data_IF_611609001087
#
_entry.id   IF_611609001087
#
_cell.length_a   1.000
_cell.length_b   1.000
_cell.length_c   1.000
_cell.angle_alpha   90.00
_cell.angle_beta   90.00
_cell.angle_gamma   90.00
#
_symmetry.space_group_name_H-M   'P 1'
#
loop_
_entity.id
_entity.type
_entity.pdbx_description
1 polymer ?
#
# COMPACT_ATOMS: atom_id res chain seq x y z
N UNK A 1 -33.15 -21.97 -2.21
CA UNK A 1 -32.40 -20.64 -3.21
C UNK A 1 -31.21 -21.45 -3.96
N UNK A 2 -31.73 -22.16 -5.02
CA UNK A 2 -30.98 -22.84 -6.27
C UNK A 2 -29.96 -21.94 -6.49
N UNK A 3 -28.68 -21.90 -6.29
CA UNK A 3 -27.46 -21.22 -6.90
C UNK A 3 -27.19 -22.04 -8.65
N UNK A 4 -27.96 -21.09 -9.22
CA UNK A 4 -28.13 -21.58 -10.48
C UNK A 4 -26.12 -21.49 -11.14
N UNK A 5 -26.22 -22.92 -11.77
CA UNK A 5 -24.28 -23.16 -12.21
C UNK A 5 -24.18 -22.14 -12.90
N UNK A 6 -23.18 -21.42 -12.03
CA UNK A 6 -22.33 -20.26 -12.58
C UNK A 6 -21.24 -21.26 -13.72
N UNK A 7 -21.26 -21.61 -14.77
CA UNK A 7 -20.35 -22.51 -15.80
C UNK A 7 -20.09 -20.77 -16.57
N UNK A 8 -19.48 -19.65 -15.80
CA UNK A 8 -18.68 -19.17 -16.63
C UNK A 8 -17.25 -19.70 -16.81
N UNK A 9 -17.12 -20.12 -18.01
CA UNK A 9 -15.64 -20.53 -18.25
C UNK A 9 -14.49 -19.28 -17.95
N UNK A 10 -14.53 -20.11 -16.66
CA UNK A 10 -13.08 -18.70 -16.06
C UNK A 10 -11.89 -19.29 -16.68
N UNK A 11 -11.11 -17.91 -17.44
CA UNK A 11 -10.12 -18.62 -18.04
C UNK A 11 -8.88 -19.23 -17.06
N UNK A 12 -8.26 -19.88 -17.08
CA UNK A 12 -7.21 -20.29 -16.25
C UNK A 12 -6.44 -19.16 -15.69
N UNK A 13 -6.31 -17.78 -16.37
CA UNK A 13 -5.45 -16.89 -15.77
C UNK A 13 -6.74 -16.17 -14.78
N UNK A 14 -8.01 -16.04 -14.81
CA UNK A 14 -8.52 -15.48 -14.10
C UNK A 14 -8.57 -16.68 -12.86
N UNK A 15 -8.50 -18.03 -12.76
CA UNK A 15 -8.52 -18.94 -11.55
C UNK A 15 -7.29 -18.56 -10.97
N UNK A 16 -6.40 -18.01 -12.00
CA UNK A 16 -4.74 -18.12 -10.95
C UNK A 16 -4.83 -16.64 -10.54
N UNK A 17 -5.35 -15.79 -11.27
CA UNK A 17 -5.41 -14.45 -10.30
C UNK A 17 -6.24 -14.43 -9.34
N UNK A 18 -6.90 -14.87 -9.30
CA UNK A 18 -7.96 -15.39 -8.03
C UNK A 18 -7.41 -16.76 -6.86
N UNK A 19 -6.61 -17.02 -7.13
CA UNK A 19 -5.89 -18.11 -6.05
C UNK A 19 -4.41 -17.19 -5.75
N UNK A 20 -4.27 -16.26 -6.67
CA UNK A 20 -3.15 -15.76 -5.66
C UNK A 20 -3.43 -14.63 -4.83
N UNK A 21 -5.17 -14.03 -5.43
CA UNK A 21 -5.55 -12.71 -4.39
C UNK A 21 -6.30 -13.93 -3.47
N UNK A 22 -6.22 -15.14 -3.87
CA UNK A 22 -6.74 -15.64 -2.17
C UNK A 22 -5.67 -16.04 -1.26
N UNK A 23 -4.64 -16.87 -1.55
CA UNK A 23 -3.23 -16.64 -0.60
C UNK A 23 -2.74 -15.41 -0.28
N UNK A 24 -3.00 -14.37 -0.72
CA UNK A 24 -2.51 -12.91 -0.25
C UNK A 24 -3.36 -12.48 0.73
N UNK A 25 -5.21 -12.97 1.11
CA UNK A 25 -5.81 -12.33 1.61
C UNK A 25 -5.58 -13.45 3.43
N UNK A 26 -5.26 -14.72 3.05
CA UNK A 26 -4.95 -15.60 3.87
C UNK A 26 -3.78 -15.08 4.43
N UNK A 27 -2.74 -14.81 3.83
CA UNK A 27 -1.20 -14.69 4.53
C UNK A 27 -1.85 -13.30 5.31
N UNK A 28 -2.35 -12.50 4.52
CA UNK A 28 -3.40 -11.37 5.51
C UNK A 28 -3.58 -11.47 6.52
N UNK A 29 -4.64 -12.23 6.85
CA UNK A 29 -5.12 -12.61 8.03
C UNK A 29 -4.80 -13.35 8.69
N UNK A 30 -3.90 -14.35 8.67
CA UNK A 30 -2.89 -15.14 9.72
C UNK A 30 -1.75 -14.53 9.79
N UNK A 31 -1.51 -13.36 9.50
CA UNK A 31 -0.63 -11.98 9.94
C UNK A 31 -1.59 -11.16 11.03
N UNK A 32 -2.18 -10.68 10.65
CA UNK A 32 -3.19 -10.39 11.55
C UNK A 32 -3.71 -10.93 12.88
N UNK A 33 -4.14 -12.49 12.76
CA UNK A 33 -4.23 -13.15 13.98
C UNK A 33 -3.19 -13.64 14.70
N UNK A 34 -1.89 -14.02 14.02
CA UNK A 34 -0.74 -14.26 14.97
C UNK A 34 -0.54 -12.69 15.98
N UNK A 35 -0.46 -11.66 15.21
CA UNK A 35 -0.17 -10.42 15.72
C UNK A 35 -1.11 -10.03 17.06
N UNK A 36 -2.49 -10.34 17.24
CA UNK A 36 -3.40 -10.03 18.10
C UNK A 36 -3.09 -11.06 19.22
N UNK A 37 -2.61 -12.42 18.70
CA UNK A 37 -2.24 -13.65 20.14
C UNK A 37 -0.91 -12.81 20.56
N UNK A 38 0.38 -12.25 19.68
CA UNK A 38 1.24 -11.58 20.28
C UNK A 38 0.66 -10.48 21.19
N UNK A 39 0.49 -9.64 21.13
CA UNK A 39 0.03 -8.61 21.71
C UNK A 39 -0.92 -9.04 23.11
N UNK A 40 -1.74 -9.81 23.09
CA UNK A 40 -2.63 -10.18 24.24
C UNK A 40 -1.28 -10.74 25.27
N UNK A 41 -0.25 -10.97 24.84
CA UNK A 41 0.74 -11.53 25.55
C UNK A 41 1.63 -9.76 26.34
N UNK A 42 1.54 -8.81 25.81
CA UNK A 42 1.59 -8.11 26.49
C UNK A 42 1.10 -7.11 27.55
N UNK A 43 1.61 -7.12 28.62
CA UNK A 43 0.58 -7.04 30.21
C UNK A 43 1.80 -5.56 30.81
N UNK A 44 2.80 -5.19 30.55
CA UNK A 44 3.49 -4.25 30.48
C UNK A 44 2.91 -2.47 30.11
N UNK A 45 3.12 -1.83 30.71
CA UNK A 45 3.32 -0.71 29.70
C UNK A 45 4.83 -0.59 29.00
N UNK A 46 5.81 -0.91 29.33
CA UNK A 46 6.78 -0.66 29.09
C UNK A 46 7.26 -1.99 27.74
N UNK A 47 6.64 -2.84 27.57
CA UNK A 47 6.64 -3.68 26.56
C UNK A 47 5.62 -2.82 25.34
N UNK A 48 4.26 -2.55 25.74
CA UNK A 48 3.78 -1.62 25.09
C UNK A 48 4.28 -0.51 24.14
N UNK A 49 5.28 0.13 25.21
CA UNK A 49 5.84 1.33 24.52
C UNK A 49 7.03 0.72 23.53
N UNK A 50 7.82 0.14 24.04
CA UNK A 50 8.89 -0.97 23.03
C UNK A 50 8.11 -1.34 21.86
N UNK A 51 6.97 -1.68 21.71
CA UNK A 51 6.06 -2.49 20.32
C UNK A 51 5.59 -1.00 19.65
N UNK A 52 4.92 -0.15 20.29
CA UNK A 52 4.75 1.00 19.53
C UNK A 52 5.97 1.37 19.29
N UNK A 53 6.69 1.64 19.68
CA UNK A 53 8.02 1.94 18.61
C UNK A 53 8.44 1.01 17.39
N UNK A 54 8.66 0.22 17.73
CA UNK A 54 9.14 -0.59 16.58
C UNK A 54 7.60 -0.61 15.44
N UNK A 55 6.78 -0.49 15.68
CA UNK A 55 5.56 -0.49 14.90
C UNK A 55 5.73 1.04 13.92
N UNK A 56 6.04 1.99 15.08
CA UNK A 56 6.61 3.36 14.25
C UNK A 56 7.71 3.66 13.39
N UNK A 57 8.71 2.99 13.99
CA UNK A 57 9.81 2.61 12.91
C UNK A 57 9.63 1.93 11.48
N UNK A 58 8.63 0.88 11.94
CA UNK A 58 8.08 -0.12 10.42
C UNK A 58 7.14 1.29 9.75
N UNK A 59 6.38 1.55 10.17
CA UNK A 59 5.62 3.21 9.62
C UNK A 59 6.39 3.64 8.47
N UNK A 60 7.71 4.32 9.54
CA UNK A 60 8.73 5.56 8.64
C UNK A 60 9.30 5.03 7.89
N UNK A 61 9.82 3.55 7.97
CA UNK A 61 10.20 2.97 6.79
C UNK A 61 8.83 2.75 5.63
N UNK A 62 7.82 2.67 5.93
CA UNK A 62 6.82 2.33 5.25
C UNK A 62 6.06 3.64 4.71
N UNK A 63 6.40 4.97 5.33
CA UNK A 63 5.79 6.34 5.03
C UNK A 63 6.75 7.14 3.70
N UNK A 64 6.95 6.48 2.98
CA UNK A 64 8.77 6.53 2.46
C UNK A 64 8.52 7.69 1.40
N UNK A 65 9.26 8.88 1.45
CA UNK A 65 9.29 10.41 0.87
C UNK A 65 10.18 9.54 -0.86
N UNK A 66 10.65 8.77 -0.53
CA UNK A 66 11.30 7.59 -1.81
C UNK A 66 10.18 7.89 -3.10
N UNK A 67 8.84 7.29 -2.59
CA UNK A 67 7.89 7.05 -3.35
C UNK A 67 7.70 8.57 -4.28
N UNK A 68 7.45 9.43 -4.12
CA UNK A 68 7.45 10.59 -3.99
C UNK A 68 9.35 10.95 -5.15
N UNK A 69 9.92 10.76 -4.66
CA UNK A 69 11.40 11.41 -5.11
C UNK A 69 11.23 10.43 -6.29
N UNK A 70 10.69 8.82 -6.11
CA UNK A 70 10.77 8.21 -7.21
C UNK A 70 9.90 8.81 -8.48
N UNK A 71 8.83 9.08 -8.23
CA UNK A 71 7.73 9.54 -9.01
C UNK A 71 8.30 11.40 -9.36
N UNK A 72 9.16 11.98 -8.86
CA UNK A 72 9.82 13.14 -9.35
C UNK A 72 10.69 12.98 -10.07
N UNK A 73 11.93 11.71 -10.17
CA UNK A 73 13.02 11.27 -11.22
C UNK A 73 12.76 10.55 -11.99
N UNK A 74 11.13 10.20 -12.12
CA UNK A 74 10.61 9.46 -13.55
C UNK A 74 9.68 10.73 -14.17
N UNK A 75 9.44 11.52 -13.66
CA UNK A 75 8.64 12.55 -14.31
C UNK A 75 10.28 13.29 -15.10
N UNK A 76 11.23 13.34 -14.94
CA UNK A 76 11.94 14.40 -15.06
C UNK A 76 12.76 13.41 -16.44
N UNK A 77 13.06 12.22 -15.77
CA UNK A 77 13.74 11.32 -16.95
C UNK A 77 12.48 11.47 -18.20
N UNK A 78 11.68 11.26 -17.98
CA UNK A 78 10.36 11.09 -18.97
C UNK A 78 10.35 12.56 -20.04
N UNK A 79 10.08 14.06 -19.07
CA UNK A 79 10.54 15.11 -20.03
C UNK A 79 11.64 15.08 -20.72
N UNK A 80 12.47 14.87 -19.61
CA UNK A 80 13.64 14.79 -20.80
C UNK A 80 13.87 14.05 -22.25
N UNK A 81 13.02 12.39 -22.20
CA UNK A 81 12.94 11.69 -23.29
C UNK A 81 12.10 11.99 -24.26
N UNK A 82 11.07 12.74 -23.97
CA UNK A 82 10.18 13.54 -24.65
C UNK A 82 10.69 14.65 -25.49
N UNK A 83 11.61 15.49 -24.61
CA UNK A 83 12.63 16.46 -25.65
C UNK A 83 13.36 15.93 -26.62
N UNK A 84 14.32 15.02 -26.37
CA UNK A 84 15.00 14.38 -26.81
C UNK A 84 14.59 13.49 -28.31
N UNK A 85 13.25 13.02 -27.88
CA UNK A 85 12.69 12.56 -29.10
C UNK A 85 11.85 13.25 -29.96
N UNK A 86 11.15 14.55 -29.44
CA UNK A 86 10.93 15.93 -30.69
C UNK A 86 12.18 16.31 -31.12
N UNK A 87 13.18 16.99 -30.53
CA UNK A 87 14.15 17.45 -30.66
C UNK A 87 15.25 16.23 -32.40
N UNK A 88 14.93 15.18 -31.54
CA UNK A 88 15.86 14.20 -32.98
C UNK A 88 14.36 14.22 -33.72
N UNK A 89 13.51 13.87 -33.92
CA UNK A 89 12.47 13.91 -35.17
C UNK A 89 12.58 14.74 -36.37
N UNK A 90 13.01 15.96 -36.06
CA UNK A 90 13.26 17.07 -37.02
C UNK A 90 11.55 17.22 -37.59
N UNK A 91 10.29 17.29 -36.47
CA UNK A 91 9.08 17.51 -36.52
C UNK A 91 8.78 18.48 -36.86
N UNK A 92 9.21 19.51 -37.96
CA UNK A 92 8.99 20.69 -38.06
C UNK A 92 6.94 21.45 -38.02
N UNK A 93 6.15 20.24 -38.38
CA UNK A 93 4.88 20.97 -38.03
C UNK A 93 4.43 20.64 -36.95
N UNK A 94 4.16 21.51 -36.23
CA UNK A 94 3.29 22.24 -34.75
C UNK A 94 2.35 21.42 -34.44
N UNK A 95 1.57 20.87 -35.40
CA UNK A 95 0.13 20.42 -35.06
C UNK A 95 0.31 18.30 -34.85
N UNK A 96 1.30 18.53 -35.72
CA UNK A 96 1.66 16.67 -35.81
C UNK A 96 2.44 17.09 -34.37
N UNK A 97 3.20 17.00 -34.10
CA UNK A 97 4.10 17.45 -32.37
C UNK A 97 3.13 17.61 -31.42
N UNK A 98 2.58 18.51 -31.36
CA UNK A 98 1.27 18.31 -30.49
C UNK A 98 -0.15 17.38 -30.11
N UNK A 99 -0.47 16.69 -31.43
CA UNK A 99 -0.69 15.37 -31.36
C UNK A 99 -0.22 14.36 -30.87
N UNK A 100 1.54 14.09 -31.03
CA UNK A 100 2.36 13.69 -30.95
C UNK A 100 2.18 13.37 -29.62
N UNK A 101 2.98 14.18 -28.83
CA UNK A 101 2.65 15.15 -27.29
C UNK A 101 1.92 14.36 -26.37
N UNK A 102 0.46 14.49 -27.16
CA UNK A 102 -0.79 14.14 -26.38
C UNK A 102 -0.69 12.98 -26.24
N UNK A 103 -0.60 12.31 -27.07
CA UNK A 103 -0.63 10.55 -27.47
C UNK A 103 0.55 10.07 -26.76
N UNK A 104 1.68 10.63 -26.45
CA UNK A 104 2.27 9.95 -25.18
C UNK A 104 2.05 10.13 -23.86
N UNK A 105 1.41 11.35 -23.56
CA UNK A 105 0.67 11.46 -22.03
C UNK A 105 -0.37 10.79 -21.88
N UNK A 106 -1.04 10.08 -22.74
CA UNK A 106 -2.26 9.16 -22.61
C UNK A 106 -1.71 8.07 -22.15
N UNK A 107 -1.11 7.63 -22.96
CA UNK A 107 0.19 6.31 -22.88
C UNK A 107 0.75 5.96 -21.61
N UNK A 108 1.48 6.78 -21.23
CA UNK A 108 1.88 7.10 -20.19
C UNK A 108 1.27 6.99 -18.77
N UNK A 109 -0.39 8.14 -18.76
CA UNK A 109 -1.51 7.56 -17.69
C UNK A 109 -1.97 6.50 -17.67
N UNK A 110 -1.58 5.87 -18.65
CA UNK A 110 -1.91 3.78 -18.87
C UNK A 110 -0.91 3.66 -18.20
N UNK A 111 0.89 3.69 -18.82
CA UNK A 111 1.59 2.94 -17.73
C UNK A 111 1.36 3.30 -16.01
N UNK A 112 1.63 4.30 -16.11
CA UNK A 112 1.57 5.24 -14.61
C UNK A 112 -0.07 4.63 -13.64
N UNK A 113 -0.65 4.24 -14.63
CA UNK A 113 -2.32 3.29 -13.28
C UNK A 113 -1.66 1.85 -13.61
N UNK A 114 -1.19 1.34 -15.02
CA UNK A 114 -0.92 -0.37 -14.45
C UNK A 114 0.49 -0.60 -13.30
N UNK A 115 1.01 0.42 -13.39
CA UNK A 115 2.64 0.18 -12.58
C UNK A 115 2.33 0.33 -11.33
N UNK A 116 1.29 1.65 -10.87
CA UNK A 116 1.54 1.81 -9.77
C UNK A 116 0.55 1.39 -8.53
N UNK A 117 -0.97 0.92 -9.49
CA UNK A 117 -1.75 0.10 -8.71
C UNK A 117 -1.63 -1.38 -7.89
N UNK A 118 -1.00 -1.88 -8.49
CA UNK A 118 -0.66 -2.63 -7.98
C UNK A 118 0.44 -2.78 -7.05
N UNK A 119 1.25 -1.73 -7.00
CA UNK A 119 2.03 -1.57 -5.68
C UNK A 119 1.69 -0.89 -4.77
N UNK A 120 0.85 0.25 -5.15
CA UNK A 120 -0.18 0.85 -4.16
C UNK A 120 -0.92 0.35 -3.02
N UNK A 121 -1.92 -0.79 -3.34
CA UNK A 121 -2.74 -1.52 -2.78
C UNK A 121 -2.06 -2.18 -1.39
N UNK A 122 -0.96 -3.58 -1.21
CA UNK A 122 -0.64 -3.89 -0.53
C UNK A 122 0.19 -2.93 0.24
N UNK A 123 0.57 -1.65 -0.38
CA UNK A 123 1.36 -0.28 1.01
C UNK A 123 0.34 -0.36 1.65
N UNK A 124 -1.35 0.45 0.88
CA UNK A 124 -2.49 0.51 1.78
C UNK A 124 -2.97 -0.19 2.61
N UNK A 125 -2.42 -0.98 2.66
CA UNK A 125 -2.74 -2.29 3.48
C UNK A 125 -2.14 -2.88 4.66
N UNK A 126 -0.99 -2.58 4.43
CA UNK A 126 0.19 -2.55 5.59
C UNK A 126 0.26 -1.09 6.39
N UNK A 127 0.08 -0.12 5.96
CA UNK A 127 -0.23 1.21 6.64
C UNK A 127 -1.61 0.91 7.19
N UNK A 128 -2.31 0.97 6.89
CA UNK A 128 -4.22 0.46 7.41
C UNK A 128 -3.66 -0.82 8.50
N UNK A 129 -3.12 -2.11 8.70
CA UNK A 129 -2.58 -2.53 9.40
C UNK A 129 -1.19 -2.04 10.60
N UNK A 130 -0.41 -1.14 10.09
CA UNK A 130 0.53 -0.73 11.42
C UNK A 130 -0.64 0.44 11.89
N UNK A 131 -1.10 1.42 11.59
CA UNK A 131 -1.96 2.44 12.47
C UNK A 131 -3.16 1.64 13.03
N UNK A 132 -3.60 0.77 12.58
CA UNK A 132 -4.53 0.24 13.79
C UNK A 132 -4.64 -0.70 14.83
N UNK A 133 -3.32 -1.16 14.57
CA UNK A 133 -2.10 -2.11 15.37
C UNK A 133 -1.88 -0.72 16.50
N UNK A 134 -1.29 0.36 16.25
CA UNK A 134 -0.85 1.57 17.56
C UNK A 134 -1.99 2.18 18.28
N UNK A 135 -3.18 2.35 17.58
CA UNK A 135 -4.32 2.78 18.33
C UNK A 135 -5.09 1.13 19.32
N UNK A 136 -4.74 0.05 18.68
CA UNK A 136 -4.66 -1.08 19.75
C UNK A 136 -3.60 -0.63 21.34
N UNK A 137 -2.79 -0.51 20.57
CA UNK A 137 -1.50 -0.72 21.71
C UNK A 137 -1.91 0.74 22.72
N UNK A 138 -2.22 1.72 22.09
CA UNK A 138 -2.72 2.79 23.16
C UNK A 138 -3.70 3.10 23.89
N UNK A 139 -4.78 1.74 23.25
CA UNK A 139 -6.03 1.95 24.52
C UNK A 139 -5.83 1.07 25.46
N UNK A 140 -5.36 -0.31 25.02
CA UNK A 140 -4.69 -1.28 25.78
C UNK A 140 -3.64 -0.53 27.06
N UNK A 141 -2.76 1.03 26.91
CA UNK A 141 -1.74 1.59 27.49
C UNK A 141 -2.56 2.50 28.87
N UNK A 142 -3.51 3.23 27.64
CA UNK A 142 -5.03 3.64 28.70
C UNK A 142 -5.63 3.00 29.96
N UNK A 143 -6.01 1.72 29.56
CA UNK A 143 -6.62 0.82 30.47
C UNK A 143 -5.98 0.23 31.26
N UNK A 144 -4.65 -0.33 31.00
CA UNK A 144 -4.04 -0.12 32.52
C UNK A 144 -3.10 0.82 33.69
N UNK A 145 -3.09 2.20 32.95
CA UNK A 145 -2.97 3.26 33.47
C UNK A 145 -4.43 3.14 34.21
N UNK A 146 -5.49 3.43 33.41
CA UNK A 146 -6.92 3.76 34.74
C UNK A 146 -6.89 2.49 35.89
N UNK A 147 -6.41 1.75 35.58
CA UNK A 147 -6.93 0.57 36.46
C UNK A 147 -5.75 0.59 37.76
N UNK A 148 -4.59 0.77 37.53
CA UNK A 148 -3.29 1.35 38.18
C UNK A 148 -4.10 2.76 38.79
N UNK A 149 -4.34 3.62 38.15
CA UNK A 149 -5.02 4.85 39.17
C UNK A 149 -6.63 4.96 39.93
N UNK A 150 -6.94 3.65 39.66
CA UNK A 150 -8.52 3.40 40.18
C UNK A 150 -7.66 2.57 41.66
N UNK A 151 -6.64 1.40 41.50
CA UNK A 151 -5.88 1.02 42.58
C UNK A 151 -5.44 1.79 43.90
N UNK A 152 -4.87 2.72 42.89
CA UNK A 152 -4.10 3.64 43.84
C UNK A 152 -5.07 4.57 45.06
N UNK A 153 -6.38 4.52 44.53
CA UNK A 153 -7.42 4.93 45.18
C UNK A 153 -8.52 4.50 46.01
N UNK A 154 -8.31 3.01 46.08
CA UNK A 154 -9.00 2.45 46.92
C UNK A 154 -7.29 1.72 48.38
#
# INVERSE_FOLDING_TARGET
>A
MDFGEVKSELSDKDLKDNEEALNKYKKYYLKVYKYYSEMDSIKSIQDIEIEQSRLKGQLQKNSNPIFALYISIMAVVFSTTINLTFDLSDITNYFIRMIMTLLFIVLLIFLVNKGILPIAIPYRNNIQFYTTALDVLEDMKKKILRERKYKKRR
#
